data_IF_405896618293
#
_entry.id   IF_405896618293
#
_cell.length_a   1.000
_cell.length_b   1.000
_cell.length_c   1.000
_cell.angle_alpha   90.00
_cell.angle_beta   90.00
_cell.angle_gamma   90.00
#
_symmetry.space_group_name_H-M   'P 1'
#
loop_
_entity.id
_entity.type
_entity.pdbx_description
1 polymer ?
#
# COMPACT_ATOMS: atom_id res chain seq x y z
N UNK A 1 45.25 57.17 -8.40
CA UNK A 1 45.82 56.15 -9.02
C UNK A 1 45.72 54.73 -7.81
N UNK A 2 45.36 53.36 -8.82
CA UNK A 2 45.93 52.47 -8.08
C UNK A 2 46.60 52.12 -7.62
N UNK A 3 47.17 51.07 -6.25
CA UNK A 3 48.37 50.53 -5.91
C UNK A 3 48.14 49.54 -5.20
N UNK A 4 47.27 48.26 -5.39
CA UNK A 4 46.77 47.02 -4.39
C UNK A 4 48.48 46.54 -4.71
N UNK A 5 48.32 46.22 -3.40
CA UNK A 5 49.99 45.39 -2.91
C UNK A 5 49.43 44.20 -2.75
N UNK A 6 50.09 43.20 -3.98
CA UNK A 6 49.93 41.55 -4.62
C UNK A 6 50.53 41.43 -3.47
N UNK A 7 50.58 40.38 -2.24
CA UNK A 7 51.13 40.05 -1.85
C UNK A 7 51.67 38.72 -2.49
N UNK A 8 52.89 38.90 -2.89
CA UNK A 8 53.53 37.08 -3.74
C UNK A 8 53.16 36.19 -2.45
N UNK A 9 52.37 35.21 -3.30
CA UNK A 9 52.31 33.76 -1.99
C UNK A 9 53.86 32.98 -2.84
N UNK A 10 54.55 32.88 -2.60
CA UNK A 10 56.05 32.42 -2.80
C UNK A 10 55.38 31.22 -3.63
N UNK A 11 56.13 31.05 -4.42
CA UNK A 11 55.52 29.82 -5.71
C UNK A 11 55.83 28.42 -4.80
N UNK A 12 55.32 27.11 -4.85
CA UNK A 12 55.69 26.47 -4.83
C UNK A 12 56.74 25.63 -6.19
N UNK A 13 57.82 25.59 -5.32
CA UNK A 13 59.14 24.78 -5.15
C UNK A 13 58.27 23.51 -6.51
N UNK A 14 58.44 23.77 -8.06
CA UNK A 14 58.14 22.19 -8.66
C UNK A 14 58.92 21.21 -8.43
N UNK A 15 58.48 20.30 -7.48
CA UNK A 15 58.66 18.82 -7.72
C UNK A 15 58.17 18.60 -8.54
N UNK A 16 58.76 17.81 -10.03
CA UNK A 16 58.80 17.29 -10.51
C UNK A 16 58.76 15.48 -10.52
N UNK A 17 58.60 15.49 -9.63
CA UNK A 17 59.18 13.86 -8.96
C UNK A 17 57.47 13.53 -7.56
N UNK A 18 56.75 12.26 -8.30
CA UNK A 18 56.10 11.66 -7.08
C UNK A 18 56.41 11.58 -5.81
N UNK A 19 55.27 12.44 -4.96
CA UNK A 19 55.71 12.04 -3.33
C UNK A 19 55.93 11.01 -2.94
N UNK A 20 56.77 10.38 -2.22
CA UNK A 20 57.38 9.18 -1.71
C UNK A 20 56.29 8.40 -1.52
N UNK A 21 56.15 6.99 -1.95
CA UNK A 21 54.64 6.43 -1.52
C UNK A 21 54.41 6.31 -0.05
N UNK A 22 53.61 6.22 0.57
CA UNK A 22 52.94 6.24 1.89
C UNK A 22 53.24 4.55 2.26
N UNK A 23 53.62 4.07 3.49
CA UNK A 23 53.33 3.28 4.09
C UNK A 23 52.29 2.37 3.62
N UNK A 24 51.18 2.80 3.50
CA UNK A 24 49.62 2.37 3.40
C UNK A 24 50.08 2.12 1.56
N UNK A 25 50.47 3.21 0.55
CA UNK A 25 50.84 2.42 -0.67
C UNK A 25 51.18 1.09 -0.68
N UNK A 26 52.59 1.16 0.03
CA UNK A 26 53.25 -0.47 -0.38
C UNK A 26 52.06 -1.56 0.44
N UNK A 27 51.45 -1.50 1.56
CA UNK A 27 50.39 -2.28 2.25
C UNK A 27 49.84 -2.64 1.35
N UNK A 28 48.97 -1.72 0.48
CA UNK A 28 48.14 -1.97 -0.92
C UNK A 28 48.71 -2.79 -1.83
N UNK A 29 49.98 -2.29 -2.22
CA UNK A 29 50.78 -2.83 -3.50
C UNK A 29 51.10 -4.61 -2.84
N UNK A 30 51.38 -4.58 -1.49
CA UNK A 30 51.53 -6.17 -0.96
C UNK A 30 50.56 -7.20 -1.33
N UNK A 31 49.32 -6.70 -1.09
CA UNK A 31 47.97 -7.38 -1.15
C UNK A 31 47.66 -7.66 -2.40
N UNK A 32 48.45 -7.54 -3.49
CA UNK A 32 47.81 -7.69 -5.15
C UNK A 32 46.52 -7.78 -5.46
N UNK A 33 45.14 -6.98 -4.40
CA UNK A 33 44.19 -6.88 -4.45
C UNK A 33 43.42 -7.69 -5.90
N UNK A 34 43.06 -9.11 -5.90
CA UNK A 34 42.16 -9.77 -7.14
C UNK A 34 41.64 -8.38 -7.83
N UNK A 35 42.34 -8.01 -9.23
CA UNK A 35 41.93 -7.48 -10.57
C UNK A 35 40.40 -8.21 -10.70
N UNK A 36 39.58 -9.11 -10.27
CA UNK A 36 38.54 -9.86 -10.47
C UNK A 36 37.68 -8.72 -10.19
N UNK A 37 37.38 -8.08 -9.35
CA UNK A 37 36.31 -7.15 -9.21
C UNK A 37 36.18 -5.99 -9.97
N UNK A 38 37.68 -5.36 -10.80
CA UNK A 38 37.56 -4.13 -11.58
C UNK A 38 37.27 -5.38 -13.17
N UNK A 39 37.85 -6.83 -13.52
CA UNK A 39 37.18 -7.48 -14.73
C UNK A 39 36.30 -7.45 -14.44
N UNK A 40 35.40 -8.25 -14.17
CA UNK A 40 33.95 -8.69 -13.50
C UNK A 40 32.96 -7.49 -13.81
N UNK A 41 33.39 -6.28 -13.22
CA UNK A 41 32.54 -4.97 -14.00
C UNK A 41 32.81 -4.41 -15.39
N UNK A 42 34.60 -4.61 -15.39
CA UNK A 42 34.71 -4.69 -16.78
C UNK A 42 34.26 -5.22 -18.10
N UNK A 43 34.18 -6.72 -17.84
CA UNK A 43 33.44 -7.99 -19.03
C UNK A 43 31.77 -7.54 -18.60
N UNK A 44 31.04 -7.13 -17.57
CA UNK A 44 30.17 -6.73 -17.56
C UNK A 44 29.34 -5.07 -18.11
N UNK A 45 30.64 -4.44 -17.86
CA UNK A 45 30.52 -3.00 -18.96
C UNK A 45 30.18 -2.92 -20.26
N UNK A 46 31.34 -4.08 -21.00
CA UNK A 46 31.72 -4.44 -21.97
C UNK A 46 30.25 -5.08 -22.55
N UNK A 47 29.56 -5.82 -22.14
CA UNK A 47 28.48 -7.07 -22.52
C UNK A 47 27.33 -5.45 -22.60
N UNK A 48 27.03 -4.61 -21.37
CA UNK A 48 25.88 -3.60 -21.06
C UNK A 48 26.56 -3.04 -22.60
N UNK A 49 27.76 -2.33 -23.07
CA UNK A 49 27.76 -1.66 -24.33
C UNK A 49 27.27 -2.46 -25.57
N UNK A 50 27.46 -3.55 -25.69
CA UNK A 50 27.11 -4.10 -26.67
C UNK A 50 25.54 -4.64 -26.75
N UNK A 51 24.75 -4.38 -25.84
CA UNK A 51 23.49 -4.89 -25.45
C UNK A 51 22.80 -3.36 -26.62
N UNK A 52 22.20 -3.64 -27.90
CA UNK A 52 21.66 -2.75 -28.52
C UNK A 52 20.40 -1.87 -27.49
N UNK A 53 20.72 -1.00 -26.96
CA UNK A 53 20.05 0.45 -26.83
C UNK A 53 18.67 0.90 -27.75
N UNK A 54 17.84 0.58 -27.34
CA UNK A 54 16.49 0.48 -28.23
C UNK A 54 16.47 1.84 -28.14
N UNK A 55 16.05 2.28 -29.59
CA UNK A 55 16.18 3.61 -30.25
C UNK A 55 14.90 4.14 -29.37
N UNK A 56 15.17 5.89 -29.50
CA UNK A 56 14.21 6.72 -28.53
C UNK A 56 12.14 6.30 -29.48
N UNK A 57 12.48 6.00 -30.33
CA UNK A 57 11.38 5.72 -30.98
C UNK A 57 10.66 4.42 -30.60
N UNK A 58 11.32 3.43 -30.31
CA UNK A 58 10.96 1.97 -30.09
C UNK A 58 10.39 2.06 -28.59
N UNK A 59 11.23 3.09 -27.39
CA UNK A 59 10.69 3.19 -26.42
C UNK A 59 9.32 4.26 -26.51
N UNK A 60 9.32 5.49 -27.04
CA UNK A 60 8.02 6.06 -27.12
C UNK A 60 6.61 4.88 -26.98
N UNK A 61 7.09 4.38 -28.63
CA UNK A 61 5.79 3.54 -29.32
C UNK A 61 6.10 2.37 -28.02
N UNK A 62 6.38 1.58 -27.71
CA UNK A 62 5.97 0.89 -26.13
C UNK A 62 5.29 1.34 -25.04
N UNK A 63 6.03 2.39 -24.81
CA UNK A 63 5.42 3.23 -23.85
C UNK A 63 4.10 3.59 -24.12
N UNK A 64 3.52 4.18 -25.31
CA UNK A 64 2.30 4.61 -25.19
C UNK A 64 1.26 3.43 -25.51
N UNK A 65 1.67 2.17 -26.06
CA UNK A 65 0.90 1.00 -26.24
C UNK A 65 0.27 1.12 -24.54
N UNK A 66 1.35 0.34 -23.83
CA UNK A 66 1.40 0.49 -22.98
C UNK A 66 0.54 1.52 -22.06
N UNK A 67 0.71 2.44 -21.90
CA UNK A 67 -0.34 3.25 -21.03
C UNK A 67 -1.75 3.37 -21.77
N UNK A 68 -2.12 3.14 -23.28
CA UNK A 68 -3.48 2.64 -23.56
C UNK A 68 -4.02 1.55 -22.76
N UNK A 69 -3.03 0.68 -22.74
CA UNK A 69 -3.49 -0.79 -22.13
C UNK A 69 -4.20 -0.79 -20.53
N UNK A 70 -3.23 0.42 -19.56
CA UNK A 70 -3.45 0.72 -18.36
C UNK A 70 -3.94 1.87 -18.13
N UNK A 71 -4.60 2.16 -19.20
CA UNK A 71 -6.28 3.09 -19.03
C UNK A 71 -7.12 2.45 -19.63
N UNK A 72 -7.49 1.31 -20.14
CA UNK A 72 -8.32 0.84 -20.48
C UNK A 72 -8.55 -0.25 -19.14
N UNK A 73 -7.68 -0.82 -18.76
CA UNK A 73 -8.05 -2.00 -17.76
C UNK A 73 -8.21 -0.96 -16.15
N UNK A 74 -7.84 0.61 -15.84
CA UNK A 74 -8.26 1.35 -14.84
C UNK A 74 -9.77 1.81 -15.56
N UNK A 75 -10.46 1.81 -16.39
CA UNK A 75 -11.70 2.15 -16.91
C UNK A 75 -12.54 0.87 -16.31
N UNK A 76 -11.93 -0.13 -16.96
CA UNK A 76 -12.54 -1.06 -16.35
C UNK A 76 -13.03 -1.64 -14.88
N UNK A 77 -11.69 -1.23 -14.13
CA UNK A 77 -12.03 -1.72 -12.58
C UNK A 77 -12.65 -0.31 -11.71
N UNK A 78 -12.65 0.79 -12.53
CA UNK A 78 -13.32 1.41 -11.94
C UNK A 78 -14.80 1.47 -12.38
N UNK A 79 -15.26 1.24 -13.43
CA UNK A 79 -16.76 0.71 -13.24
C UNK A 79 -17.16 -0.90 -12.41
N UNK A 80 -16.42 -1.42 -12.25
CA UNK A 80 -16.63 -3.02 -11.69
C UNK A 80 -16.70 -2.82 -10.13
N UNK A 81 -15.85 -1.21 -9.66
CA UNK A 81 -15.49 -0.82 -7.78
C UNK A 81 -16.98 -0.08 -7.72
N UNK A 82 -17.80 0.64 -8.95
CA UNK A 82 -18.35 1.23 -8.90
C UNK A 82 -20.09 0.71 -8.30
N UNK A 83 -20.24 -0.58 -9.18
CA UNK A 83 -21.25 -1.69 -9.08
C UNK A 83 -21.02 -2.40 -7.40
N UNK A 84 -19.75 -2.58 -7.18
CA UNK A 84 -19.85 -2.97 -5.90
C UNK A 84 -20.07 -2.02 -5.00
N UNK A 85 -19.61 -1.04 -5.36
CA UNK A 85 -20.74 -0.23 -3.87
C UNK A 85 -21.80 -0.01 -3.79
N UNK A 86 -22.19 0.40 -5.20
CA UNK A 86 -23.83 0.10 -5.20
C UNK A 86 -24.37 -1.05 -4.18
N UNK A 87 -23.73 -2.52 -4.89
CA UNK A 87 -24.29 -3.30 -4.12
C UNK A 87 -24.34 -3.63 -2.62
N UNK A 88 -22.89 -2.95 -2.41
CA UNK A 88 -22.83 -2.94 -0.35
C UNK A 88 -23.72 -2.11 -0.35
N UNK A 89 -24.21 -0.91 -0.43
CA UNK A 89 -25.13 0.19 -0.06
C UNK A 89 -26.46 -0.58 0.05
N UNK A 90 -27.12 -1.05 -1.17
CA UNK A 90 -28.41 -2.01 -1.12
C UNK A 90 -28.60 -3.13 -0.16
N UNK A 91 -27.47 -3.99 0.21
CA UNK A 91 -27.21 -4.93 0.70
C UNK A 91 -27.32 -4.34 2.32
N UNK A 92 -26.69 -3.46 2.69
CA UNK A 92 -27.05 -2.53 3.94
C UNK A 92 -27.90 -1.83 4.24
N UNK A 93 -28.87 -1.37 3.46
CA UNK A 93 -30.04 -1.20 3.55
C UNK A 93 -31.03 -2.31 3.74
N UNK A 94 -31.00 -3.26 3.04
CA UNK A 94 -31.76 -4.04 3.01
C UNK A 94 -31.94 -4.97 4.54
N UNK A 95 -30.24 -5.14 5.11
CA UNK A 95 -30.12 -5.22 6.13
C UNK A 95 -30.73 -4.82 7.50
N UNK A 96 -30.89 -3.38 7.53
CA UNK A 96 -31.27 -2.35 8.17
C UNK A 96 -32.74 -2.57 8.08
N UNK A 97 -33.38 -2.29 7.10
CA UNK A 97 -34.94 -3.30 6.67
C UNK A 97 -35.56 -4.16 7.50
N UNK A 98 -34.89 -5.36 7.49
CA UNK A 98 -34.64 -6.73 7.91
C UNK A 98 -34.43 -6.61 9.74
N UNK A 99 -33.30 -6.03 9.83
CA UNK A 99 -33.68 -5.84 11.55
C UNK A 99 -34.99 -5.19 12.00
N UNK A 100 -35.18 -3.93 11.95
CA UNK A 100 -36.20 -2.72 11.52
C UNK A 100 -37.58 -4.06 12.02
N UNK A 101 -37.60 -5.08 10.72
CA UNK A 101 -39.00 -5.57 10.32
C UNK A 101 -39.18 -6.77 11.43
N UNK A 102 -38.12 -7.28 12.17
CA UNK A 102 -37.74 -8.48 13.36
C UNK A 102 -38.05 -7.63 14.26
N UNK A 103 -37.78 -6.40 15.13
CA UNK A 103 -37.78 -5.54 15.55
C UNK A 103 -39.33 -5.56 16.01
N UNK A 104 -39.80 -4.52 14.80
CA UNK A 104 -41.54 -4.33 14.54
C UNK A 104 -42.35 -5.98 14.98
N UNK A 105 -41.98 -6.82 14.58
CA UNK A 105 -42.27 -8.33 14.94
C UNK A 105 -42.39 -8.85 16.16
N UNK A 106 -41.03 -8.47 16.66
CA UNK A 106 -41.33 -9.01 18.25
C UNK A 106 -42.03 -8.55 18.95
N UNK A 107 -42.14 -7.18 19.06
CA UNK A 107 -42.82 -5.89 20.17
C UNK A 107 -43.90 -6.21 20.15
N UNK A 108 -44.68 -6.56 19.35
CA UNK A 108 -46.42 -7.50 19.62
C UNK A 108 -46.31 -8.49 19.83
N UNK A 109 -45.40 -9.41 19.53
CA UNK A 109 -45.39 -10.89 19.72
C UNK A 109 -44.99 -10.67 21.50
N UNK A 110 -44.24 -9.92 22.06
CA UNK A 110 -43.89 -9.73 23.96
C UNK A 110 -45.26 -9.16 24.34
N UNK A 111 -45.91 -8.13 24.00
CA UNK A 111 -47.24 -7.91 24.20
C UNK A 111 -48.47 -8.55 24.25
N UNK A 112 -48.42 -9.60 23.79
CA UNK A 112 -49.46 -10.74 23.29
C UNK A 112 -49.03 -12.10 24.40
N UNK A 113 -47.92 -12.20 24.88
CA UNK A 113 -47.16 -13.06 25.64
C UNK A 113 -47.66 -12.73 26.91
N UNK A 114 -47.88 -11.06 27.78
CA UNK A 114 -48.06 -10.71 28.96
C UNK A 114 -49.45 -10.67 28.93
N UNK A 115 -50.65 -10.74 28.07
CA UNK A 115 -51.56 -10.21 27.99
C UNK A 115 -52.40 -11.86 28.36
N UNK A 116 -51.28 -12.94 27.98
CA UNK A 116 -52.07 -14.40 28.41
C UNK A 116 -51.44 -14.60 29.77
N UNK A 117 -50.51 -14.03 30.53
CA UNK A 117 -50.47 -14.72 31.70
C UNK A 117 -50.94 -13.65 33.07
N UNK A 118 -52.07 -12.55 31.82
CA UNK A 118 -52.76 -11.66 33.16
C UNK A 118 -53.87 -12.10 33.70
N UNK A 119 -54.48 -12.94 32.70
CA UNK A 119 -55.66 -13.61 32.31
C UNK A 119 -55.91 -14.71 33.11
N UNK A 120 -55.26 -15.13 33.68
CA UNK A 120 -54.76 -16.48 34.54
C UNK A 120 -55.36 -16.33 35.87
N UNK A 121 -54.93 -14.83 36.52
CA UNK A 121 -55.21 -14.62 37.71
C UNK A 121 -56.85 -14.46 37.87
N UNK A 122 -57.69 -14.35 37.38
CA UNK A 122 -59.28 -14.15 37.22
C UNK A 122 -60.35 -15.72 37.25
N UNK A 123 -59.75 -16.91 38.01
CA UNK A 123 -60.86 -17.87 37.74
C UNK A 123 -61.75 -17.57 39.10
N UNK A 124 -62.95 -17.12 39.55
CA UNK A 124 -63.86 -17.03 40.82
C UNK A 124 -63.99 -18.47 41.19
N UNK A 125 -63.24 -18.71 42.00
CA UNK A 125 -63.55 -20.03 42.62
C UNK A 125 -65.10 -20.72 43.44
N UNK A 126 -65.95 -20.91 42.49
CA UNK A 126 -67.51 -21.18 43.01
C UNK A 126 -67.32 -21.93 43.69
N UNK A 127 -67.00 -21.74 45.58
CA UNK A 127 -67.75 -22.40 46.82
C UNK A 127 -69.53 -22.76 46.20
N UNK A 128 -68.98 -24.38 45.92
CA UNK A 128 -70.22 -25.14 45.75
C UNK A 128 -70.52 -25.62 47.24
N UNK A 129 -71.57 -24.22 47.78
CA UNK A 129 -71.64 -24.96 49.64
C UNK A 129 -72.99 -26.03 49.20
N UNK A 130 -72.55 -27.18 49.18
CA UNK A 130 -73.67 -27.89 49.20
C UNK A 130 -74.06 -28.54 50.82
N UNK A 131 -74.94 -27.98 51.35
CA UNK A 131 -75.32 -28.10 52.61
C UNK A 131 -76.06 -29.31 52.73
N UNK A 132 -75.85 -30.83 52.84
CA UNK A 132 -76.90 -31.58 52.89
C UNK A 132 -77.31 -31.71 54.49
N UNK A 133 -78.14 -32.43 55.07
CA UNK A 133 -78.61 -32.32 56.35
C UNK A 133 -78.91 -31.29 57.19
#
# INVERSE_FOLDING_TARGET
MLGHKRTHPKLLQNREEPPEPMPIDTEIARHQGPSVAIEATKERLQAAKNMPTPSLSKIIKQRTWENGQLRKELEFQQKKNGASMYLLEEVKHATVSLQQALINFQKPTRELGQENEEATLDIPTRHSGRKCT
#
